data_IF_281642904182
#
_entry.id   IF_281642904182
#
_cell.length_a   1.000
_cell.length_b   1.000
_cell.length_c   1.000
_cell.angle_alpha   90.00
_cell.angle_beta   90.00
_cell.angle_gamma   90.00
#
_symmetry.space_group_name_H-M   'P 1'
#
loop_
_entity.id
_entity.type
_entity.pdbx_description
1 polymer ?
#
# COMPACT_ATOMS: atom_id res chain seq x y z
N UNK A 1 23.57 -14.87 15.33
CA UNK A 1 22.37 -15.65 15.00
C UNK A 1 21.40 -14.19 14.82
N UNK A 2 21.04 -14.44 13.19
CA UNK A 2 20.51 -12.65 13.18
C UNK A 2 18.58 -13.68 13.59
N UNK A 3 18.10 -13.07 14.49
CA UNK A 3 17.04 -13.36 14.26
C UNK A 3 15.70 -12.82 13.40
N UNK A 4 15.61 -13.95 12.78
CA UNK A 4 14.57 -14.17 11.74
C UNK A 4 13.68 -12.86 12.03
N UNK A 5 13.05 -11.50 11.66
CA UNK A 5 11.59 -10.96 11.97
C UNK A 5 11.05 -12.26 11.95
N UNK A 6 10.14 -11.98 13.08
CA UNK A 6 8.58 -13.27 12.85
C UNK A 6 7.67 -12.47 11.69
N UNK A 7 7.40 -13.61 11.16
CA UNK A 7 6.67 -13.29 9.46
C UNK A 7 5.62 -12.57 9.99
N UNK A 8 4.75 -11.61 10.47
CA UNK A 8 3.84 -11.02 10.62
C UNK A 8 3.05 -10.86 9.32
N UNK A 9 1.51 -10.82 9.58
CA UNK A 9 0.48 -10.49 8.64
C UNK A 9 -0.57 -9.23 9.36
N UNK A 10 -0.87 -8.31 8.10
CA UNK A 10 -1.75 -7.70 8.22
C UNK A 10 -3.62 -8.14 8.68
N UNK A 11 -3.92 -7.52 9.46
CA UNK A 11 -4.59 -8.35 10.03
C UNK A 11 -5.87 -6.57 10.34
N UNK A 12 -7.50 -6.85 9.77
CA UNK A 12 -8.32 -5.82 9.96
C UNK A 12 -9.09 -6.42 10.84
N UNK A 13 -9.03 -5.58 12.10
CA UNK A 13 -9.99 -5.58 13.19
C UNK A 13 -11.50 -4.84 12.79
N UNK A 14 -12.87 -5.53 12.90
CA UNK A 14 -13.63 -4.81 12.26
C UNK A 14 -14.30 -4.40 13.59
N UNK A 15 -14.69 -3.04 13.07
CA UNK A 15 -15.95 -2.01 13.82
C UNK A 15 -17.16 -1.78 13.64
N UNK A 16 -16.89 -1.77 11.98
CA UNK A 16 -18.17 -1.74 10.96
C UNK A 16 -18.17 -2.61 9.86
N UNK A 17 -19.55 -3.09 9.57
CA UNK A 17 -19.58 -4.54 8.69
C UNK A 17 -20.78 -4.47 8.33
N UNK A 18 -21.29 -4.14 6.91
CA UNK A 18 -22.45 -4.11 6.33
C UNK A 18 -22.76 -5.33 5.66
N UNK A 19 -23.66 -6.35 6.34
CA UNK A 19 -23.73 -7.79 6.12
C UNK A 19 -24.19 -7.81 4.82
N UNK A 20 -25.49 -7.18 4.74
CA UNK A 20 -26.22 -7.08 3.59
C UNK A 20 -25.13 -6.47 2.29
N UNK A 21 -25.03 -5.59 2.15
CA UNK A 21 -24.04 -5.31 1.33
C UNK A 21 -22.56 -6.05 0.55
N UNK A 22 -22.30 -6.73 1.56
CA UNK A 22 -21.08 -7.54 1.44
C UNK A 22 -21.83 -8.85 0.52
N UNK A 23 -22.92 -9.52 1.01
CA UNK A 23 -23.56 -10.66 0.92
C UNK A 23 -24.27 -10.58 -0.52
N UNK A 24 -24.71 -8.88 -1.11
CA UNK A 24 -24.96 -8.68 -2.59
C UNK A 24 -23.36 -8.60 -3.14
N UNK A 25 -22.43 -8.45 -3.04
CA UNK A 25 -21.26 -8.01 -3.37
C UNK A 25 -20.60 -9.56 -3.74
N UNK A 26 -20.90 -10.32 -2.87
CA UNK A 26 -20.16 -11.71 -3.00
C UNK A 26 -21.03 -12.77 -3.90
N UNK A 27 -22.46 -12.28 -4.06
CA UNK A 27 -23.32 -13.20 -5.14
C UNK A 27 -23.26 -14.59 -3.95
N UNK A 28 -24.27 -15.58 -4.70
CA UNK A 28 -24.73 -16.69 -4.37
C UNK A 28 -23.64 -17.47 -3.74
N UNK A 29 -22.46 -18.04 -4.55
CA UNK A 29 -21.28 -18.16 -3.65
C UNK A 29 -20.68 -18.18 -2.66
N UNK A 30 -20.47 -16.63 -2.66
CA UNK A 30 -19.69 -16.07 -1.42
C UNK A 30 -20.87 -16.38 0.14
N UNK A 31 -22.47 -15.85 -0.38
CA UNK A 31 -23.22 -16.14 0.91
C UNK A 31 -22.97 -17.45 1.06
N UNK A 32 -22.44 -18.51 0.41
CA UNK A 32 -22.69 -20.38 0.71
C UNK A 32 -21.41 -19.91 1.21
N UNK A 33 -20.43 -19.38 1.03
CA UNK A 33 -19.26 -20.01 2.00
C UNK A 33 -19.46 -18.94 3.41
N UNK A 34 -20.02 -17.70 3.09
CA UNK A 34 -20.68 -17.41 4.32
C UNK A 34 -20.74 -18.08 5.55
N UNK A 35 -22.30 -19.00 4.97
CA UNK A 35 -22.90 -19.39 5.99
C UNK A 35 -21.89 -20.95 6.28
N UNK A 36 -21.47 -21.49 5.15
CA UNK A 36 -20.39 -21.95 5.87
C UNK A 36 -19.33 -22.08 6.95
N UNK A 37 -18.96 -20.92 7.27
CA UNK A 37 -18.01 -20.32 8.29
C UNK A 37 -18.80 -19.87 9.20
N UNK A 38 -20.12 -19.29 9.06
CA UNK A 38 -21.20 -19.41 10.58
C UNK A 38 -21.44 -20.24 10.74
N UNK A 39 -22.23 -21.30 10.43
CA UNK A 39 -22.18 -23.01 11.25
C UNK A 39 -20.93 -23.20 12.07
N UNK A 40 -19.90 -23.33 11.94
CA UNK A 40 -18.82 -23.58 13.07
C UNK A 40 -18.78 -22.85 14.45
N UNK A 41 -19.70 -21.82 14.26
CA UNK A 41 -19.47 -21.05 15.07
C UNK A 41 -20.17 -21.99 16.48
N UNK A 42 -19.35 -22.25 17.31
CA UNK A 42 -20.47 -23.50 18.36
C UNK A 42 -21.90 -22.30 19.28
N UNK A 43 -22.24 -23.75 18.99
CA UNK A 43 -24.06 -22.98 19.38
C UNK A 43 -24.03 -22.46 20.74
N UNK A 44 -23.22 -22.90 21.68
CA UNK A 44 -22.99 -22.45 23.08
C UNK A 44 -22.28 -21.52 23.23
N UNK A 45 -21.84 -21.00 21.94
CA UNK A 45 -21.29 -19.11 22.26
C UNK A 45 -22.35 -18.33 22.86
N UNK A 46 -21.79 -17.65 23.42
CA UNK A 46 -22.72 -16.09 23.62
C UNK A 46 -23.21 -15.64 22.71
N UNK A 47 -24.00 -14.70 22.59
CA UNK A 47 -25.19 -14.14 21.48
C UNK A 47 -23.70 -12.60 21.02
N UNK A 48 -22.91 -12.09 21.79
CA UNK A 48 -22.62 -11.05 22.19
C UNK A 48 -21.30 -11.89 21.24
N UNK A 49 -20.73 -13.07 21.38
CA UNK A 49 -19.62 -13.63 20.80
C UNK A 49 -19.48 -14.07 19.49
N UNK A 50 -21.34 -14.43 19.36
CA UNK A 50 -21.60 -14.69 18.22
C UNK A 50 -21.34 -13.58 16.96
N UNK A 51 -22.36 -12.64 17.31
CA UNK A 51 -21.96 -11.55 16.74
C UNK A 51 -20.46 -11.04 16.51
N UNK A 52 -19.50 -10.68 17.41
CA UNK A 52 -18.48 -10.40 16.98
C UNK A 52 -17.55 -11.67 15.96
N UNK A 53 -18.02 -12.85 15.85
CA UNK A 53 -17.01 -14.23 15.27
C UNK A 53 -17.69 -13.35 13.92
N UNK A 54 -19.30 -13.75 13.46
CA UNK A 54 -19.74 -12.96 12.06
C UNK A 54 -19.40 -11.50 11.66
N UNK A 55 -18.94 -10.62 12.07
CA UNK A 55 -18.20 -9.84 11.34
C UNK A 55 -16.61 -9.96 11.43
N UNK A 56 -15.79 -10.59 12.07
CA UNK A 56 -14.79 -11.59 11.52
C UNK A 56 -14.61 -12.05 10.07
N UNK A 57 -15.85 -13.33 10.53
CA UNK A 57 -16.13 -13.82 9.17
C UNK A 57 -15.91 -13.45 7.74
N UNK A 58 -17.13 -12.35 7.86
CA UNK A 58 -17.66 -11.08 6.75
C UNK A 58 -16.35 -10.30 6.30
N UNK A 59 -15.71 -9.81 6.96
CA UNK A 59 -14.52 -9.31 7.19
C UNK A 59 -12.98 -9.77 6.03
N UNK A 60 -13.00 -11.07 6.83
CA UNK A 60 -11.91 -11.96 6.41
C UNK A 60 -12.74 -12.54 5.03
N UNK A 61 -13.94 -12.82 4.65
CA UNK A 61 -14.36 -13.35 3.38
C UNK A 61 -14.50 -12.09 2.52
N UNK A 62 -14.76 -11.06 3.02
CA UNK A 62 -14.60 -9.95 2.32
C UNK A 62 -13.46 -9.46 1.28
N UNK A 63 -12.45 -9.14 2.11
CA UNK A 63 -10.87 -9.25 2.00
C UNK A 63 -10.24 -10.14 0.75
N UNK A 64 -10.46 -11.35 1.24
CA UNK A 64 -10.35 -12.76 0.39
C UNK A 64 -10.61 -12.44 -1.16
N UNK A 65 -12.46 -11.98 -1.08
CA UNK A 65 -13.13 -11.79 -2.58
C UNK A 65 -12.18 -10.40 -3.28
N UNK A 66 -11.74 -9.74 -2.64
CA UNK A 66 -11.21 -8.21 -2.68
C UNK A 66 -10.09 -8.41 -3.37
N UNK A 67 -9.01 -9.16 -2.60
CA UNK A 67 -7.83 -9.59 -3.18
C UNK A 67 -7.57 -10.58 -4.42
N UNK A 68 -8.51 -11.51 -4.81
CA UNK A 68 -9.10 -12.25 -5.60
C UNK A 68 -9.70 -10.98 -7.03
N UNK A 69 -10.14 -10.77 -6.70
CA UNK A 69 -10.57 -10.12 -7.72
C UNK A 69 -9.72 -8.70 -8.22
N UNK A 70 -8.62 -8.54 -7.54
CA UNK A 70 -7.65 -7.41 -7.77
C UNK A 70 -8.53 -5.77 -7.71
N UNK A 71 -9.28 -6.08 -6.48
CA UNK A 71 -9.60 -4.50 -6.31
C UNK A 71 -8.79 -3.07 -6.44
N UNK A 72 -8.81 -2.04 -6.73
CA UNK A 72 -8.24 -1.23 -6.53
C UNK A 72 -8.29 -0.80 -5.04
N UNK A 73 -7.17 0.28 -4.99
CA UNK A 73 -7.44 1.33 -3.63
C UNK A 73 -8.29 2.27 -4.09
N UNK A 74 -8.59 3.93 -2.82
CA UNK A 74 -8.62 4.83 -2.96
C UNK A 74 -8.13 5.64 -4.60
N UNK A 75 -6.84 5.72 -4.24
CA UNK A 75 -5.79 6.67 -5.08
C UNK A 75 -5.65 6.07 -6.26
N UNK A 76 -5.97 4.37 -6.78
CA UNK A 76 -6.07 4.22 -7.69
C UNK A 76 -7.07 4.63 -9.01
N UNK A 77 -8.48 4.57 -8.03
CA UNK A 77 -9.66 4.77 -8.18
C UNK A 77 -9.48 6.33 -8.75
N UNK A 78 -9.13 6.85 -7.79
CA UNK A 78 -9.06 8.43 -8.17
C UNK A 78 -8.42 8.71 -8.99
N UNK A 79 -7.42 8.21 -9.68
CA UNK A 79 -6.59 8.35 -10.58
C UNK A 79 -6.69 7.82 -11.74
N UNK A 80 -7.41 6.74 -11.56
CA UNK A 80 -7.46 6.35 -13.32
C UNK A 80 -9.03 6.38 -13.43
N UNK A 81 -10.32 7.26 -12.86
CA UNK A 81 -11.66 7.84 -12.63
C UNK A 81 -12.12 6.29 -12.92
N UNK A 82 -11.56 5.39 -12.35
CA UNK A 82 -12.71 3.82 -12.83
C UNK A 82 -12.51 3.44 -11.26
N UNK A 83 -13.78 1.73 -11.51
CA UNK A 83 -13.76 1.42 -10.03
C UNK A 83 -14.77 1.90 -9.42
N UNK A 84 -15.81 0.85 -8.94
CA UNK A 84 -17.32 0.70 -8.14
C UNK A 84 -16.76 0.45 -7.02
N UNK A 85 -15.53 -0.05 -6.54
CA UNK A 85 -15.60 -0.68 -5.09
C UNK A 85 -13.83 -0.35 -4.63
N UNK A 86 -13.29 -0.06 -3.79
CA UNK A 86 -12.16 0.33 -3.57
C UNK A 86 -11.88 -0.78 -2.15
N UNK A 87 -10.49 -0.60 -2.04
CA UNK A 87 -10.22 -1.79 -0.80
C UNK A 87 -8.99 -0.69 -0.68
N UNK A 88 -8.65 -0.63 0.67
CA UNK A 88 -7.45 0.64 1.31
C UNK A 88 -7.84 0.94 2.25
N UNK A 89 -6.27 1.14 3.15
CA UNK A 89 -6.03 1.59 3.94
C UNK A 89 -5.97 3.63 4.22
N UNK A 90 -7.47 4.17 4.58
CA UNK A 90 -7.28 5.51 4.25
C UNK A 90 -6.97 6.43 5.38
N UNK A 91 -6.92 7.86 5.51
CA UNK A 91 -6.66 8.65 6.59
C UNK A 91 -8.19 9.09 6.68
N UNK A 92 -8.83 8.76 7.68
CA UNK A 92 -10.36 9.72 7.97
C UNK A 92 -10.21 10.80 9.18
N UNK A 93 -10.40 12.09 8.40
CA UNK A 93 -11.05 13.16 9.22
C UNK A 93 -11.93 12.83 10.43
N UNK A 94 -11.71 13.52 11.10
CA UNK A 94 -12.37 13.78 12.79
C UNK A 94 -13.83 13.95 12.63
N UNK A 95 -14.81 12.86 13.29
CA UNK A 95 -16.48 13.70 12.98
C UNK A 95 -16.79 13.14 13.90
N UNK A 96 -17.03 13.91 15.18
CA UNK A 96 -17.66 13.84 16.37
C UNK A 96 -19.41 13.35 16.02
N UNK A 97 -20.06 13.89 14.87
CA UNK A 97 -21.40 13.59 14.89
C UNK A 97 -21.73 12.17 14.88
N UNK A 98 -20.72 11.36 15.13
CA UNK A 98 -20.69 9.53 14.98
C UNK A 98 -21.43 9.41 16.51
N UNK A 99 -21.27 10.41 17.48
CA UNK A 99 -22.09 9.98 19.00
C UNK A 99 -23.54 10.87 18.52
N UNK A 100 -23.91 11.20 18.19
CA UNK A 100 -25.45 11.90 18.23
C UNK A 100 -26.20 11.91 16.72
N UNK A 101 -25.47 11.50 15.76
CA UNK A 101 -26.82 11.70 14.42
C UNK A 101 -27.24 9.70 14.01
N UNK A 102 -27.77 9.72 12.80
CA UNK A 102 -28.22 8.27 12.57
C UNK A 102 -27.75 7.93 11.41
N UNK A 103 -26.94 9.03 10.89
CA UNK A 103 -26.65 8.64 9.49
C UNK A 103 -24.97 9.95 9.57
N UNK A 104 -23.48 9.50 9.39
CA UNK A 104 -22.75 10.39 9.18
C UNK A 104 -21.98 10.93 7.58
N UNK A 105 -21.50 11.51 7.14
CA UNK A 105 -20.61 11.87 5.49
C UNK A 105 -19.23 11.73 6.26
N UNK A 106 -18.12 11.09 6.40
CA UNK A 106 -16.86 11.29 6.48
C UNK A 106 -15.78 11.35 5.87
N UNK A 107 -15.17 12.55 5.53
CA UNK A 107 -13.99 13.03 4.39
C UNK A 107 -12.85 11.47 4.93
N UNK A 108 -12.42 10.83 3.28
CA UNK A 108 -11.32 10.61 3.20
C UNK A 108 -9.99 11.87 2.74
N UNK A 109 -9.13 11.63 3.21
CA UNK A 109 -7.98 12.61 2.92
C UNK A 109 -7.38 11.61 1.43
N UNK A 110 -6.26 12.49 0.47
CA UNK A 110 -6.04 11.86 -0.45
C UNK A 110 -5.58 12.70 -0.97
N UNK A 111 -3.98 12.71 -1.97
CA UNK A 111 -3.13 13.59 -2.18
C UNK A 111 -3.01 13.78 -3.51
N UNK A 112 -4.36 13.15 -4.67
CA UNK A 112 -4.33 12.86 -6.18
C UNK A 112 -5.37 13.93 -6.98
N UNK A 113 -6.16 14.35 -6.54
CA UNK A 113 -7.47 15.33 -7.11
C UNK A 113 -7.18 16.72 -6.32
N UNK A 114 -6.59 17.75 -5.82
CA UNK A 114 -7.14 18.73 -5.69
C UNK A 114 -8.47 18.92 -6.07
N UNK A 115 -9.35 19.82 -4.76
CA UNK A 115 -10.69 20.00 -5.15
C UNK A 115 -11.88 19.23 -5.17
N UNK A 116 -11.51 18.10 -5.24
CA UNK A 116 -12.61 16.64 -4.97
C UNK A 116 -12.44 16.47 -3.64
N UNK A 117 -13.58 16.30 -3.19
CA UNK A 117 -14.14 15.70 -1.90
C UNK A 117 -14.20 14.03 -1.35
N UNK A 118 -14.00 13.57 -0.72
CA UNK A 118 -14.06 12.07 -0.86
C UNK A 118 -15.13 11.04 0.30
N UNK A 119 -16.17 10.67 -0.01
CA UNK A 119 -16.54 10.94 1.52
C UNK A 119 -17.38 9.37 1.82
N UNK A 120 -17.45 8.88 3.05
CA UNK A 120 -17.96 7.77 3.35
C UNK A 120 -19.04 8.38 4.00
N UNK A 121 -20.32 7.40 3.81
CA UNK A 121 -21.84 7.94 4.41
C UNK A 121 -21.63 6.67 4.90
N UNK A 122 -22.45 6.58 6.17
CA UNK A 122 -22.60 5.37 6.83
C UNK A 122 -23.33 5.65 8.25
N UNK A 123 -24.27 4.37 8.47
CA UNK A 123 -25.03 4.58 9.64
C UNK A 123 -24.07 4.45 10.95
N UNK A 124 -24.79 5.22 11.51
CA UNK A 124 -24.04 5.30 13.43
C UNK A 124 -24.23 3.87 13.93
N UNK A 125 -25.36 3.64 13.71
CA UNK A 125 -26.00 2.47 14.36
C UNK A 125 -25.21 1.04 14.13
N UNK A 126 -24.32 0.95 12.60
CA UNK A 126 -23.76 0.01 12.42
C UNK A 126 -22.38 -0.17 12.45
N UNK A 127 -22.05 1.17 13.86
CA UNK A 127 -20.50 0.98 14.63
C UNK A 127 -21.07 0.35 15.91
N UNK A 128 -20.35 -1.13 15.63
CA UNK A 128 -20.59 -2.34 16.70
C UNK A 128 -19.25 -1.95 18.46
N UNK A 129 -17.98 -1.14 17.85
CA UNK A 129 -17.01 -1.25 18.76
C UNK A 129 -17.35 0.38 18.90
N UNK A 130 -17.29 0.57 20.13
CA UNK A 130 -16.66 2.17 20.96
C UNK A 130 -15.69 2.85 20.81
N UNK A 131 -14.42 1.82 20.65
CA UNK A 131 -13.17 2.08 20.30
C UNK A 131 -13.56 2.56 18.75
N UNK A 132 -14.10 1.95 17.74
CA UNK A 132 -13.93 2.35 16.07
C UNK A 132 -14.82 3.37 16.33
N UNK A 133 -16.20 3.86 16.97
CA UNK A 133 -16.35 5.32 17.24
C UNK A 133 -16.16 6.26 17.51
N UNK A 134 -14.93 5.91 18.32
CA UNK A 134 -13.93 7.19 19.68
C UNK A 134 -12.92 7.08 18.50
N UNK A 135 -12.76 6.48 17.43
CA UNK A 135 -11.31 6.79 16.74
C UNK A 135 -12.68 7.61 15.43
N UNK A 136 -13.35 7.07 14.90
CA UNK A 136 -14.32 7.89 13.75
C UNK A 136 -14.25 9.61 14.02
N UNK A 137 -14.79 9.42 15.40
CA UNK A 137 -14.70 10.73 16.19
C UNK A 137 -13.32 11.95 15.87
N UNK A 138 -12.36 11.08 16.22
CA UNK A 138 -11.14 11.84 16.04
C UNK A 138 -10.28 11.83 15.34
N UNK A 139 -10.58 11.18 14.50
CA UNK A 139 -9.97 10.63 12.96
C UNK A 139 -8.94 9.81 13.26
N UNK A 140 -8.26 9.09 11.62
CA UNK A 140 -6.84 8.50 12.37
C UNK A 140 -6.97 7.45 10.55
N UNK A 141 -6.14 6.88 11.10
CA UNK A 141 -6.13 5.48 9.64
C UNK A 141 -6.85 4.32 10.03
N UNK A 142 -7.55 4.03 9.08
CA UNK A 142 -8.39 2.93 9.02
C UNK A 142 -8.69 1.74 7.70
N UNK A 143 -8.59 0.59 8.28
CA UNK A 143 -8.76 -0.27 6.79
C UNK A 143 -10.03 -0.11 5.86
N UNK A 144 -10.18 0.51 5.13
CA UNK A 144 -11.95 0.53 4.62
C UNK A 144 -12.32 -0.47 3.20
N UNK A 145 -13.68 -0.65 3.09
CA UNK A 145 -13.78 -1.52 2.16
C UNK A 145 -15.45 -0.82 1.24
N UNK A 146 -15.06 -0.08 0.57
CA UNK A 146 -16.43 0.81 0.32
C UNK A 146 -17.16 0.75 -1.24
N UNK A 147 -17.95 1.01 -1.77
CA UNK A 147 -18.60 1.17 -3.06
C UNK A 147 -19.49 2.42 -3.51
N UNK A 148 -18.66 2.85 -4.34
CA UNK A 148 -19.11 4.40 -4.82
C UNK A 148 -20.69 4.24 -4.90
N UNK A 149 -21.50 4.97 -4.95
CA UNK A 149 -22.74 5.53 -4.98
C UNK A 149 -23.27 6.55 -5.88
N UNK A 150 -22.14 7.40 -5.75
CA UNK A 150 -22.46 8.89 -7.09
C UNK A 150 -21.21 9.68 -6.71
N UNK A 151 -21.34 10.85 -7.52
CA UNK A 151 -21.11 11.55 -7.72
C UNK A 151 -21.80 13.39 -7.48
N UNK A 152 -21.66 14.21 -6.85
CA UNK A 152 -21.84 15.21 -6.36
C UNK A 152 -21.20 15.98 -6.55
N UNK A 153 -21.51 17.31 -7.37
CA UNK A 153 -20.70 18.35 -7.60
C UNK A 153 -18.87 17.74 -7.48
N UNK A 154 -18.58 18.78 -6.52
CA UNK A 154 -17.09 17.90 -6.29
C UNK A 154 -16.65 16.89 -5.20
N UNK A 155 -18.00 16.21 -4.97
CA UNK A 155 -17.97 15.19 -3.94
C UNK A 155 -18.20 13.85 -4.43
N UNK A 156 -17.18 13.01 -4.28
CA UNK A 156 -17.12 11.20 -4.56
C UNK A 156 -17.89 10.65 -3.31
N UNK A 157 -19.12 10.21 -3.60
CA UNK A 157 -20.06 9.63 -1.89
C UNK A 157 -19.68 7.85 -2.40
N UNK A 158 -19.14 7.31 -0.95
CA UNK A 158 -19.12 5.81 -0.89
C UNK A 158 -20.20 5.58 -0.09
N UNK A 159 -20.58 4.21 0.10
CA UNK A 159 -20.85 3.48 0.92
C UNK A 159 -19.98 2.33 1.47
N UNK A 160 -19.25 2.54 2.82
CA UNK A 160 -18.52 1.85 3.89
C UNK A 160 -19.27 0.26 3.22
N UNK A 161 -18.79 -0.52 3.29
CA UNK A 161 -18.74 -2.15 3.26
C UNK A 161 -18.38 -2.56 4.67
N UNK A 162 -16.99 -2.86 5.04
CA UNK A 162 -16.11 -2.83 6.17
C UNK A 162 -15.60 -1.60 6.53
N UNK A 163 -15.42 -1.06 7.52
CA UNK A 163 -14.66 -0.49 8.61
C UNK A 163 -13.60 -0.65 9.37
N UNK A 164 -12.35 -0.63 9.92
CA UNK A 164 -11.85 -1.51 10.82
C UNK A 164 -10.21 -1.01 11.17
N UNK A 165 -9.67 -1.47 12.25
CA UNK A 165 -8.49 -0.85 12.91
C UNK A 165 -7.12 -2.49 11.58
N UNK A 166 -6.82 -1.67 11.40
CA UNK A 166 -5.13 -2.10 10.52
C UNK A 166 -4.33 -2.48 11.33
N UNK A 167 -4.38 -3.44 12.05
CA UNK A 167 -3.17 -4.29 12.76
C UNK A 167 -1.90 -5.58 12.76
N UNK A 168 -0.51 -5.32 12.80
CA UNK A 168 0.08 -6.83 12.61
C UNK A 168 -0.33 -7.92 13.47
N UNK A 169 -0.28 -8.58 12.98
CA UNK A 169 -0.36 -10.33 14.11
C UNK A 169 0.78 -11.41 13.61
N UNK A 170 1.16 -11.77 14.74
CA UNK A 170 1.95 -13.18 14.30
C UNK A 170 1.01 -14.24 14.09
N UNK A 171 1.16 -14.91 12.49
CA UNK A 171 0.31 -15.40 12.07
C UNK A 171 -0.03 -16.96 12.62
N UNK A 172 0.81 -17.62 13.61
CA UNK A 172 1.18 -18.61 14.10
C UNK A 172 0.71 -18.39 15.43
N UNK A 173 0.90 -17.29 16.63
CA UNK A 173 0.40 -17.29 17.83
C UNK A 173 -1.11 -16.23 17.46
N UNK A 174 -1.03 -15.91 16.76
CA UNK A 174 -2.47 -14.84 16.45
C UNK A 174 -2.16 -13.32 17.62
N UNK A 175 -0.93 -13.46 18.11
CA UNK A 175 -0.59 -12.23 19.18
C UNK A 175 -0.67 -10.24 18.28
N UNK A 176 -1.27 -9.84 18.30
CA UNK A 176 -0.44 -8.58 18.36
C UNK A 176 0.61 -8.22 18.59
N UNK A 177 0.95 -7.50 17.22
CA UNK A 177 2.29 -7.24 17.48
C UNK A 177 2.04 -5.45 18.06
N UNK A 178 3.27 -4.46 18.76
CA UNK A 178 3.66 -3.68 18.92
C UNK A 178 3.86 -2.73 17.75
N UNK A 179 4.61 -3.11 16.47
CA UNK A 179 5.37 -2.71 15.66
C UNK A 179 4.05 -2.40 14.70
N UNK A 180 3.89 -0.52 14.15
CA UNK A 180 3.41 -0.52 13.20
C UNK A 180 3.54 -0.83 11.93
N UNK A 181 2.24 -1.31 11.01
CA UNK A 181 2.44 -1.83 9.65
C UNK A 181 3.49 -1.19 8.61
N UNK A 182 2.92 0.20 9.24
CA UNK A 182 3.42 1.19 8.16
C UNK A 182 5.41 0.87 8.46
N UNK A 183 5.67 0.52 9.38
CA UNK A 183 7.13 0.53 9.58
C UNK A 183 7.49 -1.03 9.34
N UNK A 184 6.61 -1.80 9.59
CA UNK A 184 6.52 -3.45 8.88
C UNK A 184 7.02 -3.23 7.90
N UNK A 185 5.81 -3.12 6.82
CA UNK A 185 6.26 -2.72 5.34
C UNK A 185 6.76 -2.24 4.33
N UNK A 186 8.13 -1.35 5.47
CA UNK A 186 8.62 -0.47 4.66
C UNK A 186 10.14 -1.48 4.86
N UNK A 187 10.53 -1.42 3.45
CA UNK A 187 11.96 -1.62 3.45
C UNK A 187 12.95 -1.01 2.89
N UNK A 188 14.24 -1.19 3.51
CA UNK A 188 15.62 -0.57 3.09
C UNK A 188 16.61 -0.45 1.88
N UNK A 189 17.38 0.13 1.28
CA UNK A 189 17.81 -0.43 0.34
C UNK A 189 18.72 -1.52 0.96
N UNK A 190 19.77 -0.96 2.27
CA UNK A 190 20.59 -2.02 3.07
C UNK A 190 19.68 -3.45 3.86
N UNK A 191 18.85 -3.56 3.51
CA UNK A 191 18.02 -4.84 4.00
C UNK A 191 17.91 -5.44 2.70
N UNK A 192 18.55 -5.53 1.37
CA UNK A 192 18.41 -5.98 0.36
C UNK A 192 19.55 -6.87 0.23
N UNK A 193 19.95 -8.19 0.00
CA UNK A 193 21.31 -8.89 0.03
C UNK A 193 21.87 -8.12 -1.15
N UNK A 194 21.67 -8.12 -2.27
CA UNK A 194 21.92 -7.50 -3.37
C UNK A 194 22.81 -5.91 -2.99
N UNK A 195 21.91 -5.33 -1.77
CA UNK A 195 22.74 -4.21 -1.65
C UNK A 195 23.42 -3.77 -0.42
N UNK A 196 23.64 -4.91 0.51
CA UNK A 196 23.70 -5.13 1.45
C UNK A 196 25.35 -4.49 1.96
N UNK A 197 26.13 -4.06 1.05
CA UNK A 197 27.51 -3.23 1.41
C UNK A 197 26.92 -2.13 1.57
N UNK A 198 26.23 -1.60 0.90
CA UNK A 198 25.46 0.02 1.56
C UNK A 198 25.85 0.51 2.68
N UNK A 199 25.42 -0.60 3.92
CA UNK A 199 25.61 -0.09 4.72
C UNK A 199 26.91 0.01 5.54
N UNK A 200 27.65 -0.16 4.66
CA UNK A 200 28.99 0.14 5.51
C UNK A 200 29.46 1.44 4.77
N UNK A 201 29.25 2.02 3.93
CA UNK A 201 29.09 3.47 3.14
C UNK A 201 28.00 4.32 3.84
N UNK A 202 28.73 5.62 4.72
CA UNK A 202 28.15 6.64 4.73
C UNK A 202 27.02 7.42 3.91
N UNK A 203 25.91 8.05 4.42
CA UNK A 203 24.83 8.30 3.24
C UNK A 203 25.67 9.78 3.08
N UNK A 204 25.51 9.69 1.77
CA UNK A 204 26.34 11.52 1.43
C UNK A 204 25.35 12.04 2.18
N UNK A 205 25.98 13.40 2.21
CA UNK A 205 25.59 15.00 2.87
C UNK A 205 24.27 15.45 1.73
N UNK A 206 25.16 15.25 0.65
CA UNK A 206 23.91 16.17 -0.40
C UNK A 206 23.75 15.15 -1.54
N UNK A 207 22.61 15.31 -2.50
CA UNK A 207 22.22 14.51 -3.60
C UNK A 207 23.09 15.66 -5.15
N UNK A 208 23.28 16.82 -4.51
CA UNK A 208 24.01 17.29 -6.18
C UNK A 208 24.46 16.56 -7.12
N UNK A 209 25.39 15.67 -6.98
CA UNK A 209 26.25 14.83 -7.69
C UNK A 209 25.11 14.06 -8.97
N UNK A 210 23.48 13.52 -8.36
CA UNK A 210 22.98 13.12 -9.13
C UNK A 210 22.57 13.72 -9.82
N UNK A 211 23.15 15.01 -10.08
CA UNK A 211 22.40 15.72 -11.37
C UNK A 211 22.58 15.83 -12.66
N UNK A 212 23.90 15.32 -12.48
CA UNK A 212 24.89 14.97 -13.66
C UNK A 212 24.71 13.35 -14.05
N UNK A 213 24.32 12.54 -13.54
CA UNK A 213 23.67 10.94 -14.06
C UNK A 213 22.54 10.49 -14.53
N UNK A 214 22.84 10.13 -15.58
CA UNK A 214 21.79 9.85 -16.64
C UNK A 214 20.56 8.97 -16.08
N UNK A 215 19.57 9.08 -15.95
CA UNK A 215 18.58 8.11 -16.00
C UNK A 215 18.76 6.39 -16.24
N UNK A 216 19.46 6.56 -17.06
CA UNK A 216 20.09 5.32 -17.96
C UNK A 216 21.03 4.98 -16.84
N UNK A 217 22.36 5.61 -16.84
CA UNK A 217 23.11 5.42 -15.40
C UNK A 217 22.65 4.30 -14.31
N UNK A 218 21.21 4.74 -13.73
CA UNK A 218 20.74 4.47 -12.17
C UNK A 218 20.48 3.07 -13.10
N UNK A 219 19.34 2.82 -14.29
CA UNK A 219 18.84 1.51 -14.57
C UNK A 219 20.03 0.42 -15.14
N UNK A 220 21.07 1.25 -15.98
CA UNK A 220 21.79 -0.28 -16.30
C UNK A 220 22.72 -0.19 -14.60
N UNK A 221 22.71 0.50 -13.49
CA UNK A 221 23.35 -0.24 -12.42
C UNK A 221 22.60 -0.91 -11.52
N UNK A 222 21.26 -0.32 -11.45
CA UNK A 222 20.51 -1.54 -10.57
C UNK A 222 20.14 -2.85 -11.43
N UNK A 223 20.28 -2.87 -12.45
CA UNK A 223 20.17 -3.86 -13.57
C UNK A 223 21.27 -5.04 -13.65
N UNK A 224 22.85 -4.68 -13.35
CA UNK A 224 23.73 -4.96 -13.18
C UNK A 224 23.62 -5.93 -11.55
N UNK A 225 23.41 -4.54 -11.06
CA UNK A 225 23.67 -5.38 -9.08
C UNK A 225 22.26 -6.53 -9.52
N UNK A 226 21.49 -6.75 -9.58
CA UNK A 226 20.26 -7.51 -9.69
C UNK A 226 21.05 -8.93 -11.06
N UNK A 227 21.71 -9.08 -11.28
CA UNK A 227 22.07 -9.35 -12.52
C UNK A 227 21.01 -9.88 -13.51
N UNK A 228 20.33 -8.91 -13.81
CA UNK A 228 19.22 -8.29 -15.06
C UNK A 228 20.20 -7.96 -16.70
N UNK A 229 19.60 -8.06 -17.23
CA UNK A 229 19.24 -7.05 -18.48
C UNK A 229 18.55 -5.80 -18.09
N UNK A 230 19.44 -4.86 -18.54
CA UNK A 230 18.21 -3.34 -18.38
C UNK A 230 17.07 -3.60 -19.56
N UNK A 231 16.01 -3.50 -19.42
CA UNK A 231 15.29 -3.91 -20.65
C UNK A 231 14.85 -2.42 -21.26
N UNK A 232 14.79 -2.71 -22.49
CA UNK A 232 14.38 -1.47 -23.62
C UNK A 232 13.14 -0.57 -23.25
N UNK A 233 12.88 0.53 -22.83
CA UNK A 233 11.89 1.02 -22.97
C UNK A 233 10.84 1.29 -23.49
N UNK A 234 9.48 0.88 -23.71
CA UNK A 234 8.44 0.68 -24.67
C UNK A 234 7.06 1.36 -24.11
N UNK A 235 6.49 2.22 -24.46
CA UNK A 235 5.45 2.82 -24.20
C UNK A 235 4.03 2.01 -23.15
N UNK A 236 4.26 0.77 -23.09
CA UNK A 236 3.04 0.45 -22.11
C UNK A 236 3.83 -0.74 -21.21
N UNK A 237 4.99 -0.65 -20.94
CA UNK A 237 5.73 -0.72 -19.42
C UNK A 237 5.05 -0.50 -17.98
N UNK A 238 4.80 -1.32 -17.61
CA UNK A 238 4.29 -1.05 -15.99
C UNK A 238 5.27 -0.79 -14.73
N UNK A 239 6.42 -0.72 -15.33
CA UNK A 239 7.73 -0.54 -14.16
C UNK A 239 8.86 -0.39 -15.19
N UNK A 240 9.90 0.68 -15.07
CA UNK A 240 10.99 0.33 -15.33
C UNK A 240 12.14 -0.62 -15.54
N UNK A 241 12.12 -1.47 -14.53
CA UNK A 241 12.72 -2.98 -13.86
C UNK A 241 11.87 -3.42 -12.90
N UNK A 242 11.68 -4.92 -13.77
CA UNK A 242 11.10 -6.09 -12.73
C UNK A 242 12.07 -6.96 -12.58
N UNK A 243 12.07 -7.73 -11.29
CA UNK A 243 13.49 -8.72 -11.23
C UNK A 243 12.68 -9.58 -10.19
N UNK A 244 12.72 -11.09 -9.98
CA UNK A 244 12.53 -11.96 -9.53
C UNK A 244 13.58 -12.44 -8.69
N UNK A 245 15.13 -11.41 -8.98
CA UNK A 245 16.61 -12.28 -8.22
C UNK A 245 16.87 -11.07 -6.69
N UNK A 246 15.79 -10.59 -6.65
CA UNK A 246 15.75 -9.94 -5.00
C UNK A 246 15.72 -10.68 -3.70
N UNK A 247 16.74 -10.39 -2.89
CA UNK A 247 17.14 -11.51 -1.81
C UNK A 247 16.59 -10.53 -0.34
N UNK A 248 15.84 -10.71 0.32
CA UNK A 248 16.28 -10.04 1.83
C UNK A 248 15.86 -11.05 2.96
N UNK A 249 17.19 -11.45 3.89
CA UNK A 249 17.45 -12.28 4.67
C UNK A 249 17.77 -13.77 4.38
N UNK A 250 18.04 -13.89 2.68
CA UNK A 250 18.81 -14.47 2.48
C UNK A 250 17.17 -15.90 1.36
N UNK A 251 15.79 -15.06 1.42
CA UNK A 251 14.69 -15.32 0.73
C UNK A 251 15.08 -14.44 -0.26
N UNK A 252 14.51 -15.19 -1.37
CA UNK A 252 14.11 -14.47 -3.00
C UNK A 252 12.58 -14.11 -2.90
N UNK A 253 12.78 -12.84 -3.46
CA UNK A 253 11.50 -11.71 -3.75
C UNK A 253 11.14 -11.04 -4.70
N UNK A 254 10.32 -11.18 -5.07
CA UNK A 254 10.11 -10.31 -6.36
C UNK A 254 9.86 -8.46 -6.27
N UNK A 255 10.11 -7.82 -6.95
CA UNK A 255 10.55 -6.50 -7.00
C UNK A 255 10.20 -5.77 -8.59
N UNK A 256 9.17 -4.60 -8.69
CA UNK A 256 9.45 -3.63 -9.54
C UNK A 256 9.50 -2.42 -9.12
N UNK A 257 10.35 -1.68 -10.14
CA UNK A 257 11.00 -0.45 -10.11
C UNK A 257 10.37 0.63 -10.96
N UNK A 258 10.44 1.72 -10.18
CA UNK A 258 9.94 2.80 -10.97
C UNK A 258 11.24 3.56 -10.74
N UNK A 259 12.27 4.04 -11.59
CA UNK A 259 13.00 4.73 -11.80
C UNK A 259 12.77 6.41 -12.53
N UNK A 260 13.37 7.10 -11.60
CA UNK A 260 13.27 8.85 -12.07
C UNK A 260 14.87 9.30 -11.96
N UNK A 261 15.48 9.70 -13.50
CA UNK A 261 16.47 10.06 -12.91
C UNK A 261 16.44 12.14 -13.23
N UNK A 262 17.60 12.59 -13.66
CA UNK A 262 17.60 13.94 -13.46
C UNK A 262 16.85 14.88 -14.43
N UNK A 263 16.25 14.11 -15.06
CA UNK A 263 15.70 15.08 -16.37
C UNK A 263 15.02 16.35 -16.09
N UNK A 264 14.19 16.94 -14.82
CA UNK A 264 14.03 17.78 -13.92
C UNK A 264 14.40 17.18 -12.39
N UNK A 265 15.49 17.96 -12.38
CA UNK A 265 16.32 17.88 -11.15
C UNK A 265 15.67 18.60 -9.98
N UNK A 266 14.40 18.23 -9.19
CA UNK A 266 13.28 18.94 -8.30
C UNK A 266 13.08 17.54 -7.18
N UNK A 267 12.69 17.82 -6.45
CA UNK A 267 12.31 17.08 -5.16
C UNK A 267 10.86 16.33 -6.07
N UNK A 268 10.49 15.30 -5.79
CA UNK A 268 9.87 13.87 -6.41
C UNK A 268 8.38 14.28 -5.79
N UNK A 269 7.49 14.80 -6.99
CA UNK A 269 5.87 14.90 -6.64
C UNK A 269 5.42 14.10 -7.80
N UNK A 270 4.18 13.86 -7.30
CA UNK A 270 3.26 13.29 -8.08
C UNK A 270 3.09 13.28 -9.70
N UNK A 271 3.06 14.98 -9.99
CA UNK A 271 3.20 15.00 -11.36
C UNK A 271 4.68 15.37 -12.12
N UNK A 272 5.72 13.93 -11.58
CA UNK A 272 6.87 13.33 -12.04
C UNK A 272 6.87 12.26 -12.48
N UNK A 273 4.97 11.41 -12.00
CA UNK A 273 5.51 10.22 -12.10
C UNK A 273 4.41 10.19 -13.03
N UNK A 274 4.39 11.07 -14.22
CA UNK A 274 3.74 10.93 -15.69
C UNK A 274 2.32 11.61 -15.52
N UNK A 275 1.54 11.45 -16.50
CA UNK A 275 0.61 12.14 -16.61
C UNK A 275 -0.96 11.42 -16.07
N UNK A 276 -0.89 12.70 -14.77
CA UNK A 276 -2.34 12.03 -13.75
C UNK A 276 -1.72 11.45 -12.82
N UNK A 277 -0.08 10.71 -12.87
CA UNK A 277 0.48 10.17 -12.16
C UNK A 277 0.48 8.82 -12.48
N UNK A 278 0.05 8.33 -14.01
CA UNK A 278 -0.21 7.14 -14.24
C UNK A 278 0.86 6.18 -13.90
N UNK A 279 2.20 6.43 -13.67
CA UNK A 279 3.18 5.35 -13.61
C UNK A 279 3.48 5.05 -12.20
N UNK A 280 3.04 5.35 -11.50
CA UNK A 280 2.61 4.72 -10.01
C UNK A 280 1.91 4.11 -9.75
N UNK A 281 0.50 4.44 -10.33
CA UNK A 281 -0.51 3.15 -10.50
C UNK A 281 0.19 2.11 -11.54
N UNK A 282 0.95 2.37 -12.68
CA UNK A 282 1.28 1.11 -13.00
C UNK A 282 2.02 0.49 -12.51
N UNK A 283 2.97 0.74 -11.82
CA UNK A 283 3.77 0.36 -10.81
C UNK A 283 2.88 -0.64 -9.64
N UNK A 284 1.86 0.00 -8.63
CA UNK A 284 0.69 -0.85 -8.16
C UNK A 284 0.33 -1.59 -8.40
N UNK A 285 0.18 -2.26 -9.88
CA UNK A 285 -0.29 -3.72 -10.40
C UNK A 285 0.43 -4.59 -10.92
N UNK A 286 1.91 -4.38 -11.20
CA UNK A 286 2.94 -5.02 -10.20
C UNK A 286 2.64 -6.64 -9.94
N UNK A 287 2.90 -8.02 -10.16
CA UNK A 287 2.51 -9.02 -9.41
C UNK A 287 4.24 -9.27 -8.42
N UNK A 288 4.61 -8.06 -7.93
CA UNK A 288 5.38 -8.09 -7.44
C UNK A 288 5.18 -8.02 -5.91
N UNK A 289 6.28 -8.45 -4.78
CA UNK A 289 5.92 -8.62 -3.57
C UNK A 289 6.88 -7.51 -3.12
N UNK A 290 7.28 -6.51 -3.60
CA UNK A 290 7.76 -5.07 -3.18
C UNK A 290 7.54 -4.39 -4.74
N UNK A 291 7.17 -3.12 -4.11
CA UNK A 291 7.32 -2.03 -4.60
C UNK A 291 8.53 -0.71 -4.44
N UNK A 292 9.14 -0.03 -5.48
CA UNK A 292 10.23 -0.09 -5.45
C UNK A 292 9.93 1.48 -6.21
N UNK A 293 10.27 2.78 -5.41
CA UNK A 293 10.40 4.07 -5.97
C UNK A 293 12.03 4.63 -5.83
N UNK A 294 12.69 4.94 -7.04
CA UNK A 294 13.85 5.19 -6.60
C UNK A 294 13.81 7.09 -7.48
N UNK A 295 14.35 8.12 -7.41
CA UNK A 295 14.30 9.38 -7.75
C UNK A 295 16.33 9.57 -7.62
N UNK A 296 16.18 10.90 -8.38
CA UNK A 296 17.43 11.50 -8.58
C UNK A 296 17.49 12.55 -6.96
N UNK A 297 16.58 13.20 -6.62
CA UNK A 297 16.28 13.79 -5.49
C UNK A 297 15.40 13.63 -4.41
N UNK A 298 15.18 14.57 -3.34
CA UNK A 298 14.18 14.05 -2.23
C UNK A 298 13.18 13.63 -3.09
N UNK A 299 12.25 12.65 -2.07
CA UNK A 299 10.95 11.63 -2.24
C UNK A 299 9.84 12.89 -1.59
N UNK A 300 9.19 13.73 -1.87
CA UNK A 300 8.10 14.25 -0.85
C UNK A 300 6.99 13.69 -0.64
N UNK A 301 6.61 13.68 0.87
CA UNK A 301 5.30 12.83 1.17
C UNK A 301 4.67 12.32 0.76
N UNK A 302 3.84 13.25 -0.29
CA UNK A 302 2.60 12.75 -1.36
C UNK A 302 2.97 11.26 -1.98
N UNK A 303 4.15 10.92 -2.77
CA UNK A 303 4.80 9.90 -3.12
C UNK A 303 4.86 9.23 -2.29
N UNK A 304 5.64 9.39 -1.08
CA UNK A 304 5.99 8.13 -0.03
C UNK A 304 4.65 7.72 0.51
N UNK A 305 3.77 8.70 0.62
CA UNK A 305 2.05 8.58 0.97
C UNK A 305 1.49 7.76 0.06
N UNK A 306 1.52 7.59 -0.98
CA UNK A 306 0.69 7.28 -2.44
C UNK A 306 1.33 5.87 -2.79
N UNK A 307 2.94 5.58 -2.29
CA UNK A 307 3.72 4.36 -2.65
C UNK A 307 3.12 3.13 -1.07
N UNK A 308 2.72 3.54 0.14
CA UNK A 308 2.74 3.05 1.20
C UNK A 308 1.04 2.43 0.47
N UNK A 309 -0.04 3.38 0.62
CA UNK A 309 -1.08 2.89 0.39
C UNK A 309 -1.22 1.68 -0.51
N UNK A 310 -0.43 1.72 -1.80
CA UNK A 310 -0.30 0.50 -2.57
C UNK A 310 0.27 -0.48 -2.41
N UNK A 311 1.08 -0.26 -1.86
CA UNK A 311 1.79 -1.83 -1.31
C UNK A 311 0.82 -1.81 -0.19
N UNK A 312 0.40 -0.97 1.16
CA UNK A 312 -0.31 -2.04 2.04
C UNK A 312 -2.26 -2.28 2.04
N UNK A 313 -1.82 -2.22 0.80
CA UNK A 313 -3.49 -2.42 0.93
C UNK A 313 -3.89 -3.58 1.70
N UNK A 314 -5.60 -3.66 2.34
CA UNK A 314 -5.83 -4.49 2.88
C UNK A 314 -5.86 -6.21 2.90
N UNK A 315 -6.17 -6.58 1.45
CA UNK A 315 -6.32 -7.55 0.76
C UNK A 315 -5.41 -8.40 0.16
N UNK A 316 -3.74 -7.44 0.12
CA UNK A 316 -2.98 -7.81 -0.78
C UNK A 316 -2.05 -6.65 -0.18
N UNK A 317 -1.26 -6.88 1.25
CA UNK A 317 -0.09 -6.36 0.93
C UNK A 317 1.44 -6.72 1.11
N UNK A 318 1.86 -5.75 0.57
CA UNK A 318 3.19 -5.75 -0.24
C UNK A 318 4.17 -4.90 0.61
N UNK A 319 5.73 -5.53 0.22
CA UNK A 319 6.88 -4.45 0.52
C UNK A 319 6.66 -2.89 0.11
N UNK A 320 7.12 -2.23 0.22
CA UNK A 320 7.97 -1.15 -0.48
C UNK A 320 9.17 -0.48 0.42
N UNK A 321 9.77 0.16 -1.15
CA UNK A 321 10.98 0.81 -1.03
C UNK A 321 10.98 2.06 -1.60
N UNK A 322 11.61 3.14 -0.96
CA UNK A 322 11.37 4.30 -1.69
C UNK A 322 13.21 4.92 -1.47
N UNK A 323 13.72 4.61 -2.73
CA UNK A 323 15.73 5.41 -2.74
C UNK A 323 15.57 6.79 -3.19
N UNK A 324 15.73 7.95 -2.13
CA UNK A 324 15.93 8.85 -2.85
C UNK A 324 17.35 9.77 -3.50
N UNK A 325 17.83 10.53 -3.84
CA UNK A 325 18.87 10.73 -4.18
C UNK A 325 20.40 10.62 -3.81
N UNK A 326 20.29 10.95 -2.00
CA UNK A 326 21.09 10.40 -1.17
C UNK A 326 21.37 9.14 -1.12
N UNK A 327 20.27 8.25 -1.21
CA UNK A 327 21.02 6.60 -0.95
C UNK A 327 20.79 6.45 -2.35
N UNK A 328 20.42 6.86 -3.27
CA UNK A 328 20.74 6.76 -5.30
C UNK A 328 22.50 6.67 -5.41
N UNK A 329 22.86 7.97 -4.47
CA UNK A 329 24.50 8.18 -4.60
C UNK A 329 25.11 7.34 -4.09
N UNK A 330 24.95 6.94 -2.82
CA UNK A 330 25.28 5.95 -1.65
C UNK A 330 25.33 4.61 -2.17
N UNK A 331 24.44 4.37 -3.08
CA UNK A 331 24.49 2.77 -4.11
C UNK A 331 25.60 3.11 -5.20
N UNK A 332 25.54 3.88 -5.85
CA UNK A 332 26.49 4.35 -7.05
C UNK A 332 27.92 3.99 -6.95
N UNK A 333 28.06 5.01 -5.58
CA UNK A 333 29.08 4.70 -5.03
C UNK A 333 30.19 3.62 -4.47
N UNK A 334 29.45 3.12 -3.72
CA UNK A 334 29.34 1.68 -3.27
C UNK A 334 29.71 0.81 -3.90
N UNK A 335 29.00 0.19 -5.27
CA UNK A 335 29.32 -0.21 -6.17
C UNK A 335 30.38 0.33 -7.33
N UNK A 336 31.10 1.46 -7.09
CA UNK A 336 31.81 1.71 -8.22
C UNK A 336 31.55 2.08 -9.54
N UNK A 337 30.45 2.17 -9.33
CA UNK A 337 29.69 2.73 -10.71
C UNK A 337 29.61 4.14 -11.23
N UNK A 338 30.79 4.57 -11.68
CA UNK A 338 30.98 6.04 -12.01
C UNK A 338 30.16 6.21 -13.30
N UNK A 339 29.20 7.13 -13.95
CA UNK A 339 29.66 7.68 -15.19
C UNK A 339 30.37 7.41 -15.86
N UNK A 340 31.33 7.64 -15.80
CA UNK A 340 32.88 6.85 -16.74
C UNK A 340 33.32 5.87 -17.01
N UNK A 341 32.74 5.18 -16.20
CA UNK A 341 33.23 3.63 -17.21
C UNK A 341 33.06 2.82 -18.31
N UNK A 342 33.58 3.54 -19.38
CA UNK A 342 34.08 2.79 -20.31
C UNK A 342 35.16 2.19 -19.41
N UNK A 343 35.40 0.22 -19.80
CA UNK A 343 36.03 0.04 -19.53
C UNK A 343 36.20 -0.52 -18.30
N UNK A 344 35.37 -1.80 -17.59
CA UNK A 344 36.43 -3.27 -17.20
C UNK A 344 35.02 -4.16 -16.78
N UNK A 345 35.34 -4.76 -17.61
CA UNK A 345 34.90 -6.43 -17.30
C UNK A 345 35.59 -6.99 -16.82
N UNK A 346 35.82 -8.30 -16.00
CA UNK A 346 37.09 -9.49 -15.43
C UNK A 346 37.35 -9.70 -16.77
#
# INVERSE_FOLDING_TARGET
>A
MSERLPKSELWVDPGFVHHRLIEGMLGSAGSSLLSQEIAKIPPSAPDWRKAVLVDHIYSKILLDFVGVHGLKTLEEVLATQSGHVFCSIVTLRPNDSVYGADRVAIVCEHSLRKGLEVELHLSTNRIASDTLRSGLAQGGEFAVVAQLRGKQGAHLIFHPLLIGYPYLIDPKSRDLQWTRYTEYYRVYAEQFDEFSEVSRHPLPDSFEEMRGIPERTVKETFARLLRESAPKDWGGETSDLYTSHLHIDGRRVTAAFLLKGPAKFSPMTLSHLGKNSDQIVRLSHEPAEILVVQHCHDILPQVVETLRVFATQPSRPRRYCLIDGRETLRILRTYKLSPDSKDRAP
#
